data_IF_087784364147
#
_entry.id   IF_087784364147
#
_cell.length_a   1.000
_cell.length_b   1.000
_cell.length_c   1.000
_cell.angle_alpha   90.00
_cell.angle_beta   90.00
_cell.angle_gamma   90.00
#
_symmetry.space_group_name_H-M   'P 1'
#
loop_
_entity.id
_entity.type
_entity.pdbx_description
1 polymer ?
#
# COMPACT_ATOMS: atom_id res chain seq x y z
N UNK A 1 -14.69 -3.12 18.55
CA UNK A 1 -14.06 -1.64 18.70
C UNK A 1 -14.96 -0.73 18.51
N UNK A 2 -15.55 0.27 19.48
CA UNK A 2 -16.17 1.31 19.02
C UNK A 2 -14.77 2.65 18.00
N UNK A 3 -15.55 2.79 16.59
CA UNK A 3 -14.46 3.88 15.65
C UNK A 3 -15.19 4.90 16.47
N UNK A 4 -13.67 5.93 16.85
CA UNK A 4 -13.63 7.20 17.49
C UNK A 4 -13.08 8.05 16.28
N UNK A 5 -14.11 9.12 16.24
CA UNK A 5 -13.46 10.25 15.05
C UNK A 5 -13.83 11.60 16.07
N UNK A 6 -12.70 12.16 15.33
CA UNK A 6 -13.06 13.72 15.53
C UNK A 6 -12.88 14.54 14.57
N UNK A 7 -13.67 15.40 13.79
CA UNK A 7 -13.56 16.18 12.85
C UNK A 7 -12.67 16.86 12.52
N UNK A 8 -12.48 17.39 11.69
CA UNK A 8 -11.19 18.31 10.99
C UNK A 8 -10.02 18.05 11.77
N UNK A 9 -9.51 17.05 13.05
CA UNK A 9 -8.55 16.34 13.28
C UNK A 9 -7.78 15.32 12.52
N UNK A 10 -6.63 14.87 12.58
CA UNK A 10 -5.74 13.47 11.88
C UNK A 10 -6.65 12.54 12.75
N UNK A 11 -7.07 11.82 12.40
CA UNK A 11 -7.60 10.19 12.20
C UNK A 11 -6.55 9.27 11.55
N UNK A 12 -5.88 8.81 12.45
CA UNK A 12 -5.54 7.15 12.28
C UNK A 12 -6.31 5.81 11.70
N UNK A 13 -6.33 5.65 10.39
CA UNK A 13 -7.21 4.33 10.19
C UNK A 13 -5.98 3.44 9.83
N UNK A 14 -6.81 2.49 10.35
CA UNK A 14 -6.07 0.74 9.63
C UNK A 14 -7.34 0.16 9.39
N UNK A 15 -7.15 -0.56 8.00
CA UNK A 15 -7.85 -1.68 7.36
C UNK A 15 -7.15 -2.75 7.14
N UNK A 16 -7.57 -4.42 7.43
CA UNK A 16 -7.03 -5.53 7.33
C UNK A 16 -7.35 -6.43 6.14
N UNK A 17 -6.94 -6.92 6.00
CA UNK A 17 -7.71 -7.98 5.19
C UNK A 17 -8.17 -9.14 5.69
N UNK A 18 -8.70 -10.00 4.83
CA UNK A 18 -10.07 -10.85 5.94
C UNK A 18 -8.72 -11.88 6.11
N UNK A 19 -8.77 -12.55 7.27
CA UNK A 19 -7.77 -13.81 7.41
C UNK A 19 -6.40 -13.64 7.71
N UNK A 20 -5.94 -12.08 7.45
CA UNK A 20 -4.26 -11.70 7.45
C UNK A 20 -3.83 -12.04 6.07
N UNK A 21 -4.69 -12.23 4.71
CA UNK A 21 -4.38 -12.97 3.74
C UNK A 21 -3.48 -11.42 2.89
N UNK A 22 -2.66 -11.79 2.62
CA UNK A 22 -1.41 -10.86 1.61
C UNK A 22 -3.00 -10.13 0.56
N UNK A 23 -2.92 -8.85 0.16
CA UNK A 23 -3.15 -8.26 -0.71
C UNK A 23 -2.51 -7.76 -2.00
N UNK A 24 -1.07 -7.11 -1.56
CA UNK A 24 -0.26 -6.47 -2.46
C UNK A 24 1.13 -7.72 -2.69
N UNK A 25 1.13 -8.07 -4.01
CA UNK A 25 1.55 -8.87 -4.72
C UNK A 25 2.61 -8.25 -5.40
N UNK A 26 1.89 -7.64 -6.46
CA UNK A 26 2.45 -6.82 -7.36
C UNK A 26 2.63 -5.24 -7.25
N UNK A 27 3.45 -4.62 -8.60
CA UNK A 27 3.15 -2.96 -8.34
C UNK A 27 1.87 -2.60 -8.62
N UNK A 28 1.16 -3.44 -8.94
CA UNK A 28 -0.11 -2.99 -10.31
C UNK A 28 -1.30 -2.62 -8.99
N UNK A 29 -1.14 -3.94 -8.10
CA UNK A 29 -1.99 -3.96 -7.25
C UNK A 29 -1.75 -2.68 -6.01
N UNK A 30 -0.85 -2.36 -5.54
CA UNK A 30 0.18 -1.28 -5.33
C UNK A 30 -1.04 0.41 -5.99
N UNK A 31 -0.53 0.21 -7.19
CA UNK A 31 -1.36 1.81 -7.82
C UNK A 31 -2.12 1.62 -8.61
N UNK A 32 -2.84 0.66 -8.61
CA UNK A 32 -4.61 0.38 -8.42
C UNK A 32 -5.30 0.75 -7.22
N UNK A 33 -5.14 0.44 -6.02
CA UNK A 33 -5.10 1.11 -4.46
C UNK A 33 -4.68 2.50 -4.11
N UNK A 34 -3.60 3.00 -4.44
CA UNK A 34 -3.25 4.43 -4.56
C UNK A 34 -3.93 5.59 -5.59
N UNK A 35 -3.74 4.92 -6.63
CA UNK A 35 -5.03 5.55 -7.92
C UNK A 35 -6.62 5.77 -7.25
N UNK A 36 -6.90 4.94 -7.02
CA UNK A 36 -8.73 4.78 -6.73
C UNK A 36 -8.55 5.61 -5.34
N UNK A 37 -7.66 5.32 -4.06
CA UNK A 37 -7.66 6.34 -2.88
C UNK A 37 -7.45 7.67 -3.37
N UNK A 38 -6.49 7.82 -4.28
CA UNK A 38 -6.19 9.45 -4.78
C UNK A 38 -7.45 9.99 -5.29
N UNK A 39 -8.07 9.74 -6.17
CA UNK A 39 -9.81 9.98 -6.83
C UNK A 39 -10.65 9.97 -5.72
N UNK A 40 -10.87 9.23 -4.71
CA UNK A 40 -12.24 9.07 -3.94
C UNK A 40 -11.51 10.30 -2.79
N UNK A 41 -10.39 10.59 -2.64
CA UNK A 41 -10.02 11.72 -1.54
C UNK A 41 -10.41 13.05 -1.99
N UNK A 42 -10.00 13.49 -3.51
CA UNK A 42 -10.51 14.43 -4.01
C UNK A 42 -11.99 14.41 -4.38
N UNK A 43 -12.52 13.70 -4.49
CA UNK A 43 -14.10 13.53 -4.63
C UNK A 43 -14.90 14.19 -3.16
N UNK A 44 -14.40 12.93 -2.06
CA UNK A 44 -14.97 13.49 -1.05
C UNK A 44 -13.97 14.57 -0.08
N UNK A 45 -13.33 15.72 -0.28
CA UNK A 45 -12.60 16.86 0.06
C UNK A 45 -11.85 16.38 1.16
N UNK A 46 -11.34 14.60 1.54
CA UNK A 46 -10.16 14.24 2.23
C UNK A 46 -9.25 15.33 2.15
N UNK A 47 -8.76 15.27 3.40
CA UNK A 47 -7.17 16.33 3.92
C UNK A 47 -6.71 14.72 3.94
N UNK A 48 -5.69 14.60 3.59
CA UNK A 48 -4.33 13.17 3.52
C UNK A 48 -3.20 13.72 3.74
N UNK A 49 -2.97 13.25 5.11
CA UNK A 49 -1.14 13.35 5.53
C UNK A 49 -0.14 12.49 5.44
N UNK A 50 -0.89 10.98 5.26
CA UNK A 50 -0.09 9.86 5.04
C UNK A 50 -0.71 8.62 4.56
N UNK A 51 -0.31 8.13 4.26
CA UNK A 51 -0.96 6.49 3.51
C UNK A 51 0.27 5.74 3.67
N UNK A 52 -0.09 4.56 4.34
CA UNK A 52 1.24 3.54 3.92
C UNK A 52 0.73 2.08 3.28
N UNK A 53 0.96 1.59 2.34
CA UNK A 53 0.08 0.18 1.65
C UNK A 53 1.60 -1.25 2.27
N UNK A 54 0.85 -1.85 3.62
CA UNK A 54 1.61 -3.28 3.72
C UNK A 54 1.26 -4.31 2.57
N UNK A 55 1.77 -5.21 3.10
CA UNK A 55 1.49 -6.75 2.08
C UNK A 55 -0.17 -7.11 2.74
N UNK A 56 -0.65 -6.86 3.82
CA UNK A 56 -1.89 -7.42 4.29
C UNK A 56 -2.86 -6.67 4.95
N UNK A 57 -2.44 -5.15 4.84
CA UNK A 57 -3.10 -3.97 5.86
C UNK A 57 -2.86 -2.87 5.08
N UNK A 58 -3.82 -2.02 5.39
CA UNK A 58 -3.40 -0.47 5.63
C UNK A 58 -3.70 0.26 6.33
N UNK A 59 -2.74 1.59 6.23
CA UNK A 59 -2.69 2.63 7.59
C UNK A 59 -2.84 3.59 6.97
N UNK A 60 -3.96 4.85 7.32
CA UNK A 60 -4.03 6.18 6.57
C UNK A 60 -4.11 7.21 7.85
N UNK A 61 -3.25 8.70 7.91
CA UNK A 61 -3.46 9.60 8.42
C UNK A 61 -4.31 10.74 7.38
N UNK A 62 -5.07 10.67 7.68
CA UNK A 62 -6.21 11.79 7.01
C UNK A 62 -7.61 12.73 8.19
N UNK A 63 -7.87 13.89 7.45
CA UNK A 63 -8.96 14.57 8.35
C UNK A 63 -10.10 14.62 7.17
N UNK A 64 -11.70 15.32 8.02
CA UNK A 64 -12.27 15.40 7.13
C UNK A 64 -13.56 16.24 8.06
N UNK A 65 -14.36 16.70 7.63
CA UNK A 65 -15.42 17.65 8.45
C UNK A 65 -16.63 16.79 8.72
N UNK A 66 -16.32 15.70 8.55
CA UNK A 66 -17.90 14.77 9.01
C UNK A 66 -17.36 13.37 8.81
N UNK A 67 -17.59 12.59 9.76
CA UNK A 67 -17.94 11.56 10.15
C UNK A 67 -18.06 10.37 9.35
N UNK A 68 -19.75 10.80 8.87
CA UNK A 68 -20.67 10.06 7.56
C UNK A 68 -19.82 10.50 6.26
N UNK A 69 -19.08 11.55 5.67
CA UNK A 69 -17.92 11.71 4.80
C UNK A 69 -17.22 10.54 4.63
N UNK A 70 -16.43 10.53 6.17
CA UNK A 70 -15.16 9.21 6.27
C UNK A 70 -15.42 8.09 5.74
N UNK A 71 -16.62 8.02 6.86
CA UNK A 71 -17.09 6.41 6.27
C UNK A 71 -17.45 6.24 5.35
N UNK A 72 -17.99 6.74 4.06
CA UNK A 72 -18.43 6.91 2.68
C UNK A 72 -17.35 6.98 1.52
N UNK A 73 -15.95 7.69 2.10
CA UNK A 73 -14.94 7.39 1.36
C UNK A 73 -14.13 6.23 1.68
N UNK A 74 -14.03 6.18 2.85
CA UNK A 74 -13.25 4.29 3.55
C UNK A 74 -14.06 2.96 3.04
N UNK A 75 -15.41 3.04 2.73
CA UNK A 75 -16.50 2.19 1.95
C UNK A 75 -16.59 2.14 0.31
N UNK A 76 -16.12 3.26 -0.04
CA UNK A 76 -16.45 4.31 -1.49
C UNK A 76 -14.61 3.54 -2.18
N UNK A 77 -13.92 3.34 -1.18
CA UNK A 77 -12.17 3.12 -1.68
C UNK A 77 -12.48 1.92 -1.39
N UNK A 78 -12.54 0.79 -0.63
CA UNK A 78 -12.53 -0.80 -0.22
C UNK A 78 -13.77 -1.33 -1.46
N UNK A 79 -14.71 -0.96 -1.84
CA UNK A 79 -15.63 -1.37 -3.02
C UNK A 79 -15.27 -1.02 -3.97
N UNK A 80 -14.19 -0.23 -4.34
CA UNK A 80 -13.82 0.23 -6.04
C UNK A 80 -12.68 -1.27 -5.94
N UNK A 81 -11.57 -1.22 -4.82
CA UNK A 81 -10.74 -1.70 -5.08
C UNK A 81 -10.88 -3.15 -4.77
N UNK A 82 -11.81 -3.66 -4.45
CA UNK A 82 -12.18 -5.17 -4.25
C UNK A 82 -12.89 -5.71 -5.41
N UNK A 83 -13.70 -4.84 -6.40
CA UNK A 83 -14.43 -4.83 -7.55
C UNK A 83 -12.91 -5.41 -8.79
N UNK A 84 -12.08 -4.02 -8.61
CA UNK A 84 -11.18 -4.47 -9.32
C UNK A 84 -9.93 -5.24 -9.48
N UNK A 85 -9.30 -5.75 -7.51
CA UNK A 85 -9.18 -6.73 -7.50
C UNK A 85 -9.33 -8.21 -7.86
N UNK A 86 -10.85 -8.50 -7.27
CA UNK A 86 -11.41 -9.86 -7.57
C UNK A 86 -11.49 -9.93 -9.00
N UNK A 87 -11.66 -8.78 -9.71
CA UNK A 87 -12.43 -9.07 -11.47
C UNK A 87 -10.86 -9.76 -12.22
N UNK A 88 -9.53 -8.71 -11.76
CA UNK A 88 -8.20 -9.25 -12.11
C UNK A 88 -7.30 -10.49 -11.66
N UNK A 89 -7.61 -10.74 -10.65
CA UNK A 89 -6.87 -11.88 -9.87
C UNK A 89 -8.27 -12.96 -9.80
N UNK A 90 -9.43 -12.98 -10.64
CA UNK A 90 -10.59 -13.99 -10.87
C UNK A 90 -10.47 -14.26 -9.35
N UNK A 91 -11.18 -13.50 -8.60
CA UNK A 91 -11.14 -13.98 -7.35
C UNK A 91 -12.70 -13.38 -6.71
N UNK A 92 -13.35 -14.55 -5.92
CA UNK A 92 -14.58 -13.88 -5.41
C UNK A 92 -14.49 -13.93 -3.77
N UNK A 93 -15.23 -12.92 -3.00
CA UNK A 93 -15.90 -13.10 -1.69
C UNK A 93 -15.16 -11.26 -1.37
N UNK A 94 -14.93 -10.96 -0.06
CA UNK A 94 -14.42 -10.13 0.55
C UNK A 94 -12.71 -9.91 1.06
N UNK A 95 -12.07 -9.01 0.45
CA UNK A 95 -11.10 -8.82 1.08
C UNK A 95 -10.33 -8.49 2.20
N UNK A 96 -11.63 -7.53 2.71
CA UNK A 96 -10.92 -6.89 3.51
C UNK A 96 -11.70 -6.98 4.85
N UNK A 97 -11.49 -7.45 6.39
CA UNK A 97 -12.65 -7.43 7.23
C UNK A 97 -12.74 -6.46 7.10
N UNK A 98 -14.31 -6.51 7.82
CA UNK A 98 -15.83 -5.55 7.42
C UNK A 98 -15.74 -4.50 8.38
N UNK A 99 -14.75 -4.33 9.22
CA UNK A 99 -14.29 -2.90 9.45
C UNK A 99 -13.05 -2.49 9.88
N UNK A 100 -13.08 -0.80 9.50
CA UNK A 100 -11.48 -0.63 9.85
C UNK A 100 -11.51 -0.06 10.87
N UNK A 101 -10.32 0.25 11.51
CA UNK A 101 -10.47 1.21 13.26
C UNK A 101 -9.84 2.48 12.67
N UNK A 102 -10.13 3.31 13.55
CA UNK A 102 -9.93 4.26 13.58
C UNK A 102 -9.63 4.94 14.81
N UNK A 103 -8.37 6.04 15.31
CA UNK A 103 -8.22 6.32 16.12
C UNK A 103 -7.77 8.36 16.13
N UNK A 104 -8.84 9.08 17.07
CA UNK A 104 -8.17 10.27 16.25
C UNK A 104 -6.80 10.98 17.26
N UNK A 105 -6.16 11.76 16.48
CA UNK A 105 -5.11 12.12 17.36
C UNK A 105 -4.89 13.71 17.46
N UNK A 106 -5.04 13.98 18.63
CA UNK A 106 -5.42 14.95 19.67
C UNK A 106 -4.04 15.44 19.63
N UNK A 107 -3.49 17.01 19.65
CA UNK A 107 -2.15 17.31 20.71
C UNK A 107 -1.24 16.97 19.41
N UNK A 108 0.64 17.94 19.56
CA UNK A 108 1.43 17.71 18.94
C UNK A 108 2.14 16.30 18.88
N UNK A 109 2.53 15.89 20.51
CA UNK A 109 2.80 14.68 20.83
C UNK A 109 2.46 13.44 19.88
N UNK A 110 1.20 12.99 20.52
CA UNK A 110 0.14 12.28 19.50
C UNK A 110 0.27 12.32 18.00
N UNK A 111 0.11 13.10 17.51
CA UNK A 111 0.09 13.36 16.01
C UNK A 111 1.74 13.05 15.71
N UNK A 112 3.18 13.57 15.88
CA UNK A 112 4.45 12.67 15.66
C UNK A 112 4.58 11.31 15.89
N UNK A 113 3.91 10.66 16.95
CA UNK A 113 3.76 9.66 17.32
C UNK A 113 3.06 8.69 16.04
N UNK A 114 2.17 8.76 15.93
CA UNK A 114 1.46 8.69 14.41
C UNK A 114 1.87 8.26 13.67
N UNK A 115 2.40 9.56 12.88
CA UNK A 115 3.00 9.87 11.99
C UNK A 115 4.58 9.22 12.05
N UNK A 116 5.47 8.92 12.76
CA UNK A 116 6.11 7.98 12.66
C UNK A 116 5.92 6.32 12.86
N UNK A 117 4.66 6.12 13.74
CA UNK A 117 4.74 4.89 13.81
C UNK A 117 3.43 4.41 12.31
N UNK A 118 3.13 5.27 11.29
CA UNK A 118 2.98 5.01 9.89
C UNK A 118 3.98 4.73 8.91
N UNK A 119 4.81 5.63 9.18
CA UNK A 119 6.04 5.77 8.02
C UNK A 119 7.04 4.27 8.46
N UNK A 120 7.05 4.07 9.91
CA UNK A 120 8.13 2.97 10.19
C UNK A 120 7.30 1.61 10.30
N UNK A 121 6.51 1.05 9.93
CA UNK A 121 5.34 0.33 10.06
C UNK A 121 6.18 -1.08 8.70
N UNK A 122 6.93 -0.73 7.65
CA UNK A 122 7.57 -1.05 6.70
C UNK A 122 8.74 -1.50 7.38
N UNK A 123 9.62 -1.03 8.26
CA UNK A 123 10.48 -1.28 9.04
C UNK A 123 11.08 -2.10 10.15
N UNK A 124 9.15 -1.90 10.85
CA UNK A 124 9.05 -2.91 12.08
C UNK A 124 8.84 -4.38 11.33
N UNK A 125 8.28 -4.26 10.25
CA UNK A 125 7.85 -5.83 9.37
C UNK A 125 8.93 -5.84 9.01
N UNK A 126 10.70 -5.45 8.41
CA UNK A 126 11.19 -5.77 8.06
C UNK A 126 11.43 -5.74 6.44
N UNK A 127 10.68 -4.95 6.16
CA UNK A 127 10.51 -4.34 4.24
C UNK A 127 11.33 -3.39 3.88
N UNK A 128 12.10 -2.93 4.69
CA UNK A 128 13.27 -2.05 4.77
C UNK A 128 13.76 -1.65 5.90
N UNK A 129 15.03 -1.12 5.58
CA UNK A 129 16.19 -0.37 6.76
C UNK A 129 15.39 0.85 7.52
N UNK A 130 15.44 1.60 6.62
CA UNK A 130 14.60 3.04 6.96
C UNK A 130 13.11 3.40 6.23
N UNK A 131 12.46 4.14 6.52
CA UNK A 131 11.31 4.61 6.64
C UNK A 131 10.65 4.94 4.92
N UNK A 132 11.88 5.75 4.61
CA UNK A 132 11.97 6.04 3.55
C UNK A 132 12.14 5.13 1.98
N UNK A 133 12.90 3.97 2.45
CA UNK A 133 13.57 3.13 1.56
C UNK A 133 12.20 2.06 1.01
N UNK A 134 10.83 2.30 1.49
CA UNK A 134 9.61 1.75 1.35
C UNK A 134 9.04 2.98 0.25
N UNK A 135 8.64 2.22 -1.00
CA UNK A 135 7.93 3.30 -1.90
C UNK A 135 6.78 3.23 -1.84
N UNK A 136 5.85 2.35 -1.20
CA UNK A 136 4.24 2.74 -0.64
C UNK A 136 4.03 2.95 0.74
N UNK A 137 4.87 3.96 1.16
CA UNK A 137 4.54 4.54 2.30
C UNK A 137 4.90 5.89 2.12
N UNK A 138 4.76 6.12 1.02
CA UNK A 138 5.18 7.02 0.08
C UNK A 138 5.87 8.52 0.58
N UNK A 139 6.64 8.21 1.83
CA UNK A 139 7.30 9.02 2.48
C UNK A 139 8.18 10.03 1.66
N UNK A 140 8.88 9.09 0.77
CA UNK A 140 10.73 9.89 0.13
C UNK A 140 9.71 10.53 -1.17
N UNK A 141 8.56 10.57 -1.43
CA UNK A 141 7.97 12.07 -2.56
C UNK A 141 8.02 13.44 -1.88
N UNK A 142 8.21 13.45 -0.55
CA UNK A 142 8.11 14.59 0.06
C UNK A 142 9.34 15.03 -0.74
N UNK A 143 10.00 14.42 -0.49
CA UNK A 143 11.80 15.49 -0.87
C UNK A 143 11.93 15.44 -2.86
N UNK A 144 11.45 14.54 -3.25
CA UNK A 144 11.47 14.00 -4.66
C UNK A 144 10.61 13.55 -5.70
N UNK A 145 10.32 13.75 -6.56
CA UNK A 145 9.51 13.66 -7.71
C UNK A 145 9.91 11.93 -8.40
N UNK A 146 11.20 11.73 -8.12
CA UNK A 146 11.81 10.43 -8.32
C UNK A 146 12.88 9.34 -7.40
N UNK A 147 12.61 9.44 -6.40
CA UNK A 147 13.09 8.78 -5.54
C UNK A 147 13.55 7.56 -5.55
N UNK A 148 12.94 6.50 -6.44
CA UNK A 148 13.15 5.30 -6.71
C UNK A 148 13.76 4.97 -7.86
N UNK A 149 13.75 6.08 -8.99
CA UNK A 149 14.35 6.15 -10.14
C UNK A 149 15.20 6.73 -10.54
N UNK A 150 16.00 7.30 -11.64
CA UNK A 150 16.58 7.99 -12.49
C UNK A 150 15.69 9.04 -12.86
N UNK A 151 15.89 10.67 -12.85
CA UNK A 151 15.09 11.39 -13.04
C UNK A 151 14.51 11.61 -14.87
N UNK A 152 13.36 11.33 -14.96
CA UNK A 152 12.77 11.63 -16.16
C UNK A 152 13.19 12.60 -17.17
N UNK A 153 13.55 12.64 -18.41
CA UNK A 153 14.12 12.90 -19.39
C UNK A 153 13.40 12.52 -20.25
N UNK A 154 12.55 13.67 -20.65
CA UNK A 154 11.70 12.96 -22.15
C UNK A 154 12.21 12.79 -23.19
N UNK A 155 13.37 13.60 -23.60
CA UNK A 155 14.01 13.29 -25.19
C UNK A 155 14.79 11.73 -25.05
N UNK A 156 15.13 11.59 -23.65
CA UNK A 156 15.50 9.86 -24.08
C UNK A 156 14.43 9.18 -23.34
N UNK A 157 13.40 9.32 -23.26
CA UNK A 157 12.44 8.01 -22.97
C UNK A 157 12.08 7.53 -24.24
N UNK A 158 11.03 6.58 -24.41
CA UNK A 158 11.20 5.52 -25.58
C UNK A 158 9.65 6.31 -25.72
N UNK A 159 9.43 5.53 -27.19
CA UNK A 159 7.82 5.84 -26.98
C UNK A 159 6.78 5.52 -26.93
N UNK A 160 7.47 3.92 -25.91
CA UNK A 160 6.15 3.28 -25.37
C UNK A 160 6.26 4.11 -24.32
N UNK A 161 7.39 4.84 -23.06
CA UNK A 161 7.15 5.70 -22.22
C UNK A 161 6.41 6.35 -22.37
N UNK A 162 6.98 7.37 -23.40
CA UNK A 162 6.26 8.56 -23.47
C UNK A 162 4.44 8.80 -23.59
N UNK A 163 4.38 7.53 -24.50
CA UNK A 163 2.92 6.99 -24.46
C UNK A 163 1.83 6.73 -23.34
N UNK A 164 2.38 6.32 -22.28
CA UNK A 164 2.32 5.71 -20.97
C UNK A 164 1.81 6.86 -19.92
N UNK A 165 2.92 8.04 -20.19
CA UNK A 165 2.82 9.09 -19.34
C UNK A 165 1.87 10.18 -19.84
N UNK A 166 1.49 9.78 -21.26
CA UNK A 166 0.28 10.96 -21.81
C UNK A 166 -0.99 10.53 -21.46
N UNK A 167 -1.07 9.13 -21.30
CA UNK A 167 -2.33 8.38 -21.12
C UNK A 167 -2.50 8.26 -19.55
N UNK A 168 -1.42 8.48 -18.55
CA UNK A 168 -1.53 8.54 -17.11
C UNK A 168 -2.28 10.20 -17.30
N UNK A 169 -1.51 11.37 -17.99
CA UNK A 169 -2.17 12.44 -17.38
C UNK A 169 -3.16 12.31 -18.12
N UNK A 170 -3.51 12.20 -19.33
CA UNK A 170 -5.19 11.81 -20.23
C UNK A 170 -6.28 11.47 -19.05
N UNK A 171 -5.68 10.05 -17.86
CA UNK A 171 -6.46 9.40 -16.91
C UNK A 171 -6.75 10.93 -15.78
N UNK A 172 -5.62 11.12 -15.31
CA UNK A 172 -5.82 12.09 -14.23
C UNK A 172 -6.25 13.18 -14.67
N UNK A 173 -6.23 13.83 -15.70
CA UNK A 173 -7.52 14.95 -16.19
C UNK A 173 -8.57 14.30 -16.36
N UNK A 174 -9.12 13.47 -16.54
CA UNK A 174 -10.53 12.68 -16.70
C UNK A 174 -10.83 12.83 -14.78
N UNK A 175 -10.44 12.76 -13.82
CA UNK A 175 -10.02 12.64 -12.02
C UNK A 175 -11.08 11.16 -12.70
N UNK A 176 -9.74 10.06 -13.51
CA UNK A 176 -10.02 8.77 -13.08
C UNK A 176 -9.23 7.98 -12.36
N UNK A 177 -9.27 6.34 -11.92
CA UNK A 177 -8.43 5.77 -11.13
C UNK A 177 -7.68 4.73 -12.24
N UNK A 178 -6.13 4.42 -12.11
CA UNK A 178 -5.83 3.46 -12.72
C UNK A 178 -6.17 1.96 -13.22
N UNK A 179 -6.69 1.25 -13.88
CA UNK A 179 -6.98 -0.14 -13.81
C UNK A 179 -5.92 -1.46 -14.12
N UNK A 180 -6.10 -2.32 -13.83
CA UNK A 180 -5.26 -3.28 -14.01
C UNK A 180 -4.50 -3.27 -15.08
N UNK A 181 -5.59 -3.32 -16.05
CA UNK A 181 -5.33 -3.92 -17.53
C UNK A 181 -4.72 -2.64 -18.12
N UNK A 182 -5.25 -1.32 -17.77
CA UNK A 182 -4.07 -0.39 -17.97
C UNK A 182 -2.73 -0.34 -17.65
N UNK A 183 -2.68 -0.18 -16.57
CA UNK A 183 -1.35 -0.80 -16.04
C UNK A 183 -0.77 -2.21 -16.60
N UNK A 184 -0.80 -3.29 -16.52
CA UNK A 184 -0.22 -4.07 -17.54
C UNK A 184 0.14 -3.80 -18.91
N UNK A 185 -0.61 -3.46 -19.84
CA UNK A 185 -0.22 -2.63 -20.97
C UNK A 185 0.66 -1.58 -20.85
N UNK A 186 0.66 -1.01 -20.19
CA UNK A 186 1.71 0.22 -20.11
C UNK A 186 3.11 -0.58 -20.01
N UNK A 187 3.46 -1.17 -18.42
CA UNK A 187 4.77 -2.21 -18.27
C UNK A 187 5.06 -3.17 -19.39
N UNK A 188 4.33 -3.90 -20.48
CA UNK A 188 4.47 -4.78 -21.38
C UNK A 188 5.90 -3.80 -22.22
N UNK A 189 7.09 -4.82 -21.96
CA UNK A 189 8.07 -4.29 -22.61
C UNK A 189 8.49 -2.71 -22.47
N UNK A 190 9.11 -2.98 -21.05
CA UNK A 190 9.43 -1.15 -20.34
C UNK A 190 10.63 -2.20 -20.25
N UNK A 191 11.74 -1.71 -19.96
CA UNK A 191 12.63 -1.87 -18.90
C UNK A 191 12.61 -1.75 -17.55
N UNK A 192 13.50 -1.84 -16.65
CA UNK A 192 13.14 -1.98 -14.97
C UNK A 192 13.56 -0.69 -15.07
N UNK A 193 14.31 0.18 -15.94
CA UNK A 193 14.40 1.63 -15.50
C UNK A 193 13.29 2.78 -16.18
N UNK A 194 12.94 2.36 -17.14
CA UNK A 194 11.25 2.46 -17.78
C UNK A 194 10.20 2.47 -16.94
N UNK A 195 9.98 0.82 -16.24
CA UNK A 195 9.04 0.45 -15.47
C UNK A 195 9.46 1.68 -14.06
N UNK A 196 10.66 1.60 -13.43
CA UNK A 196 10.32 2.26 -12.27
C UNK A 196 9.81 4.39 -12.37
N UNK A 197 10.54 4.41 -13.55
CA UNK A 197 10.21 6.13 -14.11
C UNK A 197 8.55 5.86 -14.13
N UNK A 198 7.98 4.97 -14.76
CA UNK A 198 6.57 5.34 -15.21
C UNK A 198 5.87 5.39 -13.57
N UNK A 199 6.16 4.60 -12.77
CA UNK A 199 5.78 4.14 -11.47
C UNK A 199 5.78 5.67 -10.54
N UNK A 200 7.13 5.37 -10.59
CA UNK A 200 7.29 7.41 -9.40
C UNK A 200 6.38 8.47 -10.41
N UNK A 201 5.96 8.30 -11.64
CA UNK A 201 4.94 9.35 -12.25
C UNK A 201 3.88 9.16 -12.30
N UNK A 202 3.58 8.05 -12.46
CA UNK A 202 2.04 7.92 -11.60
C UNK A 202 1.56 8.26 -10.22
N UNK A 203 3.02 7.50 -8.97
CA UNK A 203 2.29 8.42 -7.38
C UNK A 203 2.44 9.68 -7.68
N UNK A 204 3.58 10.47 -8.39
CA UNK A 204 3.44 11.97 -8.35
C UNK A 204 1.94 12.59 -8.59
N UNK A 205 1.98 11.93 -10.14
CA UNK A 205 0.29 12.43 -10.87
C UNK A 205 -0.38 12.09 -10.02
N UNK A 206 -0.56 11.50 -9.65
CA UNK A 206 -1.65 10.99 -8.04
C UNK A 206 -1.65 11.47 -7.02
N UNK A 207 -0.41 12.22 -6.44
CA UNK A 207 -0.52 12.74 -5.32
C UNK A 207 -1.10 13.60 -4.70
N UNK A 208 -2.03 13.36 -3.28
CA UNK A 208 -2.71 14.07 -2.59
C UNK A 208 -2.37 14.02 -1.26
N UNK A 209 -1.05 14.12 -0.84
CA UNK A 209 -0.45 14.02 0.82
C UNK A 209 0.02 15.18 0.47
N UNK A 210 -0.41 16.03 1.38
CA UNK A 210 -0.14 17.21 1.92
C UNK A 210 1.17 17.18 3.26
N UNK A 211 2.32 16.95 2.46
CA UNK A 211 4.10 16.58 3.57
C UNK A 211 4.23 18.25 3.64
N UNK A 212 3.92 19.24 3.28
CA UNK A 212 3.73 20.97 3.95
C UNK A 212 3.40 21.03 5.52
N UNK A 213 2.08 20.38 5.33
CA UNK A 213 1.40 20.55 6.91
C UNK A 213 2.06 19.38 7.23
N UNK A 214 2.80 18.34 7.34
CA UNK A 214 3.68 17.44 8.00
C UNK A 214 5.22 18.25 8.53
N UNK A 215 5.98 18.40 7.27
CA UNK A 215 7.07 19.37 7.60
C UNK A 215 6.81 20.61 9.00
N UNK A 216 6.35 21.41 8.46
CA UNK A 216 6.29 22.74 8.92
C UNK A 216 5.32 22.72 9.75
N UNK A 217 3.84 21.65 10.14
CA UNK A 217 3.10 22.27 11.28
C UNK A 217 3.98 21.17 12.66
N UNK A 218 4.41 20.16 12.25
CA UNK A 218 4.86 18.99 13.25
C UNK A 218 6.43 18.76 13.27
N UNK A 219 7.22 19.39 12.33
CA UNK A 219 8.57 19.15 12.83
C UNK A 219 9.60 19.77 12.27
N UNK A 220 9.16 21.10 12.02
CA UNK A 220 10.27 21.88 11.26
C UNK A 220 11.05 21.77 10.08
N UNK A 221 10.90 21.35 9.15
CA UNK A 221 11.34 20.70 8.14
C UNK A 221 11.27 19.11 7.69
N UNK A 222 11.53 18.93 6.76
CA UNK A 222 11.61 17.51 6.21
C UNK A 222 12.87 16.32 6.84
N UNK A 223 14.08 17.24 6.87
CA UNK A 223 14.97 16.48 8.23
C UNK A 223 14.65 16.15 9.21
N UNK A 224 14.29 17.28 9.96
CA UNK A 224 13.66 17.22 11.07
C UNK A 224 12.94 16.02 11.04
N UNK A 225 11.58 16.15 10.71
CA UNK A 225 10.88 14.69 10.30
C UNK A 225 11.40 13.90 10.06
N UNK A 226 12.35 13.57 9.01
CA UNK A 226 12.67 12.06 9.03
C UNK A 226 13.94 11.83 10.33
N UNK A 227 14.25 12.37 10.51
CA UNK A 227 15.19 12.39 11.60
C UNK A 227 14.47 11.83 12.68
N UNK A 228 13.13 12.10 13.59
CA UNK A 228 12.68 11.82 14.39
C UNK A 228 11.63 10.50 14.33
N UNK A 229 11.13 10.06 12.67
CA UNK A 229 11.02 8.57 12.22
C UNK A 229 11.75 7.90 12.05
N UNK A 230 13.08 7.90 11.64
CA UNK A 230 14.10 7.02 11.53
C UNK A 230 14.68 6.81 12.90
N UNK A 231 14.67 7.59 14.14
CA UNK A 231 14.75 7.37 15.56
C UNK A 231 13.69 6.61 16.65
N UNK A 232 12.79 6.71 16.19
CA UNK A 232 11.72 6.04 17.08
C UNK A 232 11.07 4.69 15.92
N UNK A 233 12.17 3.74 16.00
CA UNK A 233 12.26 2.28 15.53
C UNK A 233 12.01 1.68 16.71
N UNK A 234 10.68 1.54 16.64
CA UNK A 234 10.49 0.08 17.66
C UNK A 234 9.82 0.76 19.38
N UNK A 235 10.40 1.81 19.75
CA UNK A 235 9.57 1.72 21.37
C UNK A 235 8.37 2.30 22.00
N UNK A 236 7.84 2.84 21.51
CA UNK A 236 6.79 3.83 22.26
C UNK A 236 5.47 3.32 21.67
N UNK A 237 5.02 2.63 20.83
CA UNK A 237 3.91 2.34 19.88
C UNK A 237 2.41 2.08 21.14
N UNK A 238 1.81 2.35 21.41
CA UNK A 238 0.43 2.07 22.52
C UNK A 238 -0.72 1.09 21.78
N UNK A 239 0.23 0.74 20.42
CA UNK A 239 -1.14 -0.06 19.60
C UNK A 239 -0.08 -1.31 19.66
N UNK A 240 -0.26 -2.30 20.53
CA UNK A 240 0.06 -3.52 20.22
C UNK A 240 -0.67 -4.19 19.48
N UNK A 241 0.25 -4.17 18.32
CA UNK A 241 -0.09 -4.92 17.16
C UNK A 241 1.01 -6.35 18.00
N UNK A 242 -0.30 -7.28 17.17
CA UNK A 242 0.96 -8.60 18.49
C UNK A 242 1.98 -9.04 17.83
N UNK A 243 3.13 -8.69 18.92
CA UNK A 243 4.43 -8.97 18.27
C UNK A 243 5.02 -9.97 18.05
N UNK A 244 4.37 -10.47 16.76
CA UNK A 244 5.09 -11.70 15.68
C UNK A 244 6.12 -11.22 15.32
N UNK A 245 7.24 -11.56 15.70
CA UNK A 245 8.84 -11.41 15.10
C UNK A 245 8.51 -11.91 13.54
N UNK A 246 7.87 -11.62 12.96
CA UNK A 246 7.23 -11.86 11.56
C UNK A 246 7.83 -11.35 10.63
N UNK A 247 8.92 -11.50 9.87
CA UNK A 247 10.06 -11.01 8.26
C UNK A 247 8.47 -10.77 7.13
N UNK A 248 7.70 -10.02 6.79
CA UNK A 248 7.05 -9.36 6.04
C UNK A 248 7.76 -9.88 4.58
N UNK A 249 9.38 -9.68 4.48
CA UNK A 249 10.11 -9.87 3.38
C UNK A 249 9.97 -11.41 3.01
N UNK A 250 9.36 -12.26 3.66
CA UNK A 250 9.09 -13.78 3.53
C UNK A 250 8.20 -13.42 2.43
N UNK A 251 7.27 -12.95 2.33
CA UNK A 251 6.10 -12.89 1.08
C UNK A 251 6.80 -12.56 -0.26
N UNK A 252 8.02 -11.76 -0.31
CA UNK A 252 8.62 -11.48 -1.57
C UNK A 252 9.12 -12.87 -1.82
N UNK A 253 10.09 -13.60 -1.19
CA UNK A 253 10.31 -14.53 -1.45
C UNK A 253 9.45 -15.61 -2.01
N UNK A 254 7.99 -15.83 -1.13
CA UNK A 254 7.21 -16.51 -1.77
C UNK A 254 6.97 -16.13 -2.91
N UNK A 255 7.15 -15.26 -3.64
CA UNK A 255 6.13 -14.38 -5.10
C UNK A 255 7.30 -15.08 -6.01
N UNK A 256 8.28 -14.82 -5.10
CA UNK A 256 9.59 -14.84 -6.24
C UNK A 256 9.58 -16.63 -6.42
N UNK A 257 9.60 -17.93 -5.68
CA UNK A 257 9.44 -19.22 -5.29
C UNK A 257 8.47 -19.43 -6.24
N UNK A 258 7.12 -18.94 -6.36
CA UNK A 258 5.83 -19.20 -7.52
C UNK A 258 6.26 -19.10 -8.74
N UNK A 259 7.00 -17.74 -9.11
CA UNK A 259 7.42 -17.53 -10.40
C UNK A 259 8.22 -18.33 -11.43
N UNK A 260 9.19 -18.93 -10.33
CA UNK A 260 10.27 -20.06 -10.53
C UNK A 260 9.72 -21.53 -11.11
N UNK A 261 8.94 -21.79 -9.76
CA UNK A 261 7.34 -22.94 -10.60
C UNK A 261 6.57 -22.03 -11.68
N UNK A 262 7.03 -21.48 -12.76
CA UNK A 262 5.81 -21.05 -13.61
C UNK A 262 4.82 -20.40 -13.61
N UNK A 263 4.04 -19.60 -12.76
CA UNK A 263 3.31 -19.11 -12.29
C UNK A 263 3.63 -17.73 -12.71
N UNK A 264 2.31 -17.17 -13.57
CA UNK A 264 3.16 -15.75 -14.55
C UNK A 264 2.73 -14.62 -13.39
N UNK A 265 1.37 -14.77 -12.86
CA UNK A 265 1.52 -13.54 -11.50
C UNK A 265 1.08 -14.24 -9.99
N UNK A 266 0.03 -13.60 -9.61
CA UNK A 266 -0.27 -14.13 -8.45
C UNK A 266 -1.54 -14.43 -8.68
N UNK A 267 -2.63 -13.98 -9.54
CA UNK A 267 -3.70 -13.86 -9.90
C UNK A 267 -3.87 -15.85 -9.89
N UNK A 268 -3.08 -16.35 -10.78
CA UNK A 268 -2.83 -17.19 -11.16
C UNK A 268 -2.65 -18.52 -9.91
N UNK A 269 -2.03 -18.22 -8.96
CA UNK A 269 -1.81 -18.40 -7.23
C UNK A 269 -3.37 -18.75 -6.94
N UNK A 270 -3.32 -17.32 -6.99
CA UNK A 270 -4.64 -17.02 -5.63
C UNK A 270 -6.14 -17.64 -6.26
N UNK A 271 -6.23 -18.43 -7.63
CA UNK A 271 -7.59 -18.68 -8.43
C UNK A 271 -7.20 -20.34 -8.08
N UNK A 272 -6.32 -20.96 -8.08
CA UNK A 272 -6.09 -22.40 -7.83
C UNK A 272 -6.92 -23.04 -6.96
N UNK A 273 -7.66 -24.14 -7.80
CA UNK A 273 -8.35 -25.13 -6.61
C UNK A 273 -7.77 -25.11 -5.36
N UNK A 274 -8.83 -25.85 -4.69
CA UNK A 274 -8.23 -25.16 -2.83
C UNK A 274 -7.05 -26.69 -2.79
N UNK A 275 -7.73 -28.41 -3.56
CA UNK A 275 -6.64 -29.38 -3.36
C UNK A 275 -4.86 -28.74 -4.22
N UNK A 276 -5.33 -28.07 -5.08
CA UNK A 276 -3.99 -27.55 -5.97
C UNK A 276 -3.38 -26.30 -5.06
N UNK A 277 -4.08 -25.42 -4.28
CA UNK A 277 -3.48 -25.00 -2.68
C UNK A 277 -2.49 -25.65 -1.97
N UNK A 278 -3.63 -26.56 -1.52
CA UNK A 278 -2.53 -28.02 -0.35
C UNK A 278 -1.44 -27.82 -0.82
N UNK A 279 -1.30 -28.83 -2.24
CA UNK A 279 -0.16 -29.64 -3.03
C UNK A 279 0.44 -28.15 -3.04
N UNK A 280 0.77 -27.10 -3.16
CA UNK A 280 1.75 -25.87 -3.37
C UNK A 280 1.97 -25.77 -2.22
N UNK A 281 1.33 -25.48 -1.02
CA UNK A 281 1.35 -25.13 0.38
C UNK A 281 2.85 -26.14 0.48
N UNK A 282 2.10 -27.67 0.76
CA UNK A 282 3.09 -28.87 0.74
C UNK A 282 4.36 -28.54 0.30
N UNK A 283 4.48 -28.15 -0.83
CA UNK A 283 5.81 -28.34 -1.79
C UNK A 283 6.22 -26.63 -1.19
N UNK A 284 5.90 -25.91 -0.96
CA UNK A 284 6.46 -24.62 -0.11
C UNK A 284 6.91 -25.05 1.45
N UNK A 285 6.51 -25.92 2.21
CA UNK A 285 6.88 -25.95 3.43
C UNK A 285 8.07 -27.10 3.37
N UNK A 286 7.98 -27.93 2.20
CA UNK A 286 9.18 -28.50 2.06
C UNK A 286 10.58 -28.29 1.74
N UNK A 287 10.31 -27.22 0.95
CA UNK A 287 11.24 -26.78 -0.24
C UNK A 287 11.98 -25.38 0.26
N UNK A 288 11.01 -24.39 1.32
CA UNK A 288 11.26 -22.99 2.06
C UNK A 288 11.44 -23.12 3.70
N UNK A 289 11.99 -22.05 4.28
CA UNK A 289 12.02 -21.99 5.41
C UNK A 289 10.85 -20.87 6.16
N UNK A 290 9.69 -20.58 5.42
CA UNK A 290 8.66 -20.11 5.33
C UNK A 290 7.90 -21.03 6.55
N UNK A 291 6.93 -20.03 7.50
CA UNK A 291 6.26 -20.99 8.24
C UNK A 291 4.90 -20.94 8.11
N UNK A 292 4.48 -22.05 7.98
CA UNK A 292 3.06 -22.60 7.54
C UNK A 292 1.86 -21.72 7.41
N UNK A 293 2.07 -20.26 8.61
CA UNK A 293 1.00 -19.66 8.43
C UNK A 293 1.28 -18.32 7.51
N UNK A 294 2.62 -18.19 6.94
CA UNK A 294 2.52 -17.06 6.13
C UNK A 294 2.20 -18.05 4.91
N UNK A 295 2.75 -19.29 4.66
CA UNK A 295 2.52 -19.65 3.58
C UNK A 295 0.53 -19.68 3.23
N UNK A 296 -0.27 -19.78 4.49
CA UNK A 296 -0.86 -19.87 4.11
C UNK A 296 -2.02 -18.75 3.79
N UNK A 297 -1.37 -17.62 4.36
CA UNK A 297 -1.60 -16.25 3.85
C UNK A 297 -1.91 -15.91 2.62
N UNK A 298 -0.23 -16.51 2.28
CA UNK A 298 -0.15 -15.78 1.01
C UNK A 298 -0.76 -16.87 -0.63
N UNK A 299 -1.17 -17.77 -0.13
CA UNK A 299 -2.09 -18.79 -0.84
C UNK A 299 -3.79 -18.29 -0.56
N UNK A 300 -4.05 -17.70 0.07
CA UNK A 300 -5.15 -17.17 0.96
C UNK A 300 -6.07 -18.76 0.91
N UNK A 301 -5.52 -19.41 1.74
CA UNK A 301 -6.17 -20.64 2.85
C UNK A 301 -6.72 -19.94 4.06
N UNK A 302 -7.25 -20.22 4.48
CA UNK A 302 -8.08 -20.40 6.12
C UNK A 302 -7.16 -21.17 7.08
N UNK A 303 -6.73 -20.76 8.11
CA UNK A 303 -5.88 -21.41 9.07
C UNK A 303 -6.92 -21.68 10.18
N UNK A 304 -7.39 -22.88 10.07
CA UNK A 304 -8.40 -23.56 11.39
C UNK A 304 -6.74 -23.56 12.32
N UNK A 305 -6.85 -22.92 13.49
CA UNK A 305 -5.80 -22.73 14.51
C UNK A 305 -6.66 -24.04 15.10
N UNK A 306 -6.23 -25.78 15.61
CA UNK A 306 -6.39 -26.00 16.53
C UNK A 306 -5.75 -25.72 17.62
#
# INVERSE_FOLDING_TARGET
MKRKFIKEQMNHTYQRSVSGFNIFYEVEDYLVYYTIFSVMSRRYGMVVYGLCLMIDHIHTLTSTSSCKTFSKFMSNVAIQFVKEYNRYHNRVGPLFSECFGSAPKAGLKRLRTAIAYLFNNPVERLLCKRAQEYRWNFLAYAASDNPFSDPLVLKKASRRLRRALKEVDGTVKRNEYMTYVQLKRMFVGMDARETNQLIDYIIVRYNIIRYEDLTTKCYDGYENMLMAINSNAGSEYEVQELRYGRSDAEYRYLYKYVHEKGFKDAGEVISLPLDSKFKLMVDMMNETSVSKLQICKFLHLKVTLK
#
